data_IF_522266882212
#
_entry.id   IF_522266882212
#
_cell.length_a   1.000
_cell.length_b   1.000
_cell.length_c   1.000
_cell.angle_alpha   90.00
_cell.angle_beta   90.00
_cell.angle_gamma   90.00
#
_symmetry.space_group_name_H-M   'P 1'
#
loop_
_entity.id
_entity.type
_entity.pdbx_description
1 polymer ?
#
# COMPACT_ATOMS: atom_id res chain seq x y z
N UNK A 1 3.98 14.93 0.38
CA UNK A 1 3.46 13.88 -0.23
C UNK A 1 2.40 13.02 -0.83
N UNK A 2 1.68 12.93 -1.42
CA UNK A 2 0.88 11.73 -1.75
C UNK A 2 1.05 10.94 -2.78
N UNK A 3 1.15 9.61 -2.06
CA UNK A 3 1.06 8.04 -3.37
C UNK A 3 -0.11 7.85 -4.12
N UNK A 4 0.21 7.63 -5.07
CA UNK A 4 -1.31 7.57 -6.02
C UNK A 4 -1.56 5.54 -5.78
N UNK A 5 -2.92 5.67 -5.95
CA UNK A 5 -3.71 4.73 -5.10
C UNK A 5 -4.56 4.15 -6.40
N UNK A 6 -4.48 4.62 -7.59
CA UNK A 6 -4.52 4.25 -8.76
C UNK A 6 -3.66 3.63 -9.87
N UNK A 7 -4.26 2.06 -10.58
CA UNK A 7 -3.39 1.30 -11.06
C UNK A 7 -2.74 2.12 -12.33
N UNK A 8 -3.44 2.97 -12.47
CA UNK A 8 -2.71 4.40 -14.13
C UNK A 8 -2.97 5.25 -13.75
N UNK A 9 -2.83 6.47 -14.71
CA UNK A 9 -2.76 7.92 -14.71
C UNK A 9 -3.67 8.33 -15.84
N UNK A 10 -4.34 7.83 -16.42
CA UNK A 10 -5.15 7.70 -17.69
C UNK A 10 -6.42 8.20 -17.49
N UNK A 11 -6.77 9.57 -17.32
CA UNK A 11 -7.39 10.79 -17.50
C UNK A 11 -8.45 10.44 -15.57
N UNK A 12 -8.18 9.80 -14.75
CA UNK A 12 -7.86 9.70 -13.60
C UNK A 12 -7.09 9.81 -12.55
N UNK A 13 -6.91 10.52 -11.37
CA UNK A 13 -5.93 9.74 -10.39
C UNK A 13 -6.40 9.72 -9.01
N UNK A 14 -6.21 8.16 -8.48
CA UNK A 14 -6.81 8.82 -6.93
C UNK A 14 -5.94 8.39 -6.36
N UNK A 15 -5.71 9.21 -4.50
CA UNK A 15 -5.11 9.21 -3.91
C UNK A 15 -5.64 8.71 -2.53
N UNK A 16 -4.61 7.84 -1.86
CA UNK A 16 -5.71 7.43 -0.20
C UNK A 16 -4.81 8.69 0.93
N UNK A 17 -5.40 9.59 1.56
CA UNK A 17 -5.15 10.01 2.15
C UNK A 17 -5.67 10.12 3.97
N UNK A 18 -5.23 10.23 4.79
CA UNK A 18 -5.26 10.50 6.53
C UNK A 18 -5.34 11.66 6.33
N UNK A 19 -7.16 12.33 6.69
CA UNK A 19 -7.01 13.54 7.40
C UNK A 19 -7.66 13.60 8.72
N UNK A 20 -7.26 12.78 9.80
CA UNK A 20 -7.02 12.70 11.22
C UNK A 20 -7.19 14.02 11.72
N UNK A 21 -6.50 14.30 13.04
CA UNK A 21 -6.79 15.38 13.41
C UNK A 21 -5.21 15.99 13.65
N UNK A 22 -3.91 14.98 13.74
CA UNK A 22 -2.89 14.94 13.32
C UNK A 22 -2.17 15.23 12.08
N UNK A 23 -3.27 15.54 10.91
CA UNK A 23 -2.74 15.52 9.96
C UNK A 23 -2.39 17.02 9.61
N UNK A 24 -1.99 16.99 8.44
CA UNK A 24 -1.06 18.39 7.93
C UNK A 24 -2.29 18.89 7.65
N UNK A 25 -2.09 20.67 6.90
CA UNK A 25 -2.87 21.53 6.75
C UNK A 25 -3.49 21.18 5.25
N UNK A 26 -2.40 20.46 4.48
CA UNK A 26 -3.18 20.17 3.14
C UNK A 26 -3.76 19.11 3.65
N UNK A 27 -3.84 17.69 4.50
CA UNK A 27 -4.98 16.36 4.15
C UNK A 27 -5.91 17.26 4.75
N UNK A 28 -5.76 18.22 5.82
CA UNK A 28 -7.39 19.00 6.04
C UNK A 28 -7.95 19.73 4.83
N UNK A 29 -7.21 20.17 4.15
CA UNK A 29 -7.87 21.66 2.91
C UNK A 29 -8.35 19.99 1.72
N UNK A 30 -7.51 19.21 1.56
CA UNK A 30 -8.15 17.98 0.69
C UNK A 30 -9.25 17.21 0.84
N UNK A 31 -9.80 16.91 2.26
CA UNK A 31 -10.80 16.85 3.13
C UNK A 31 -12.04 17.62 3.25
N UNK A 32 -11.41 18.67 2.47
CA UNK A 32 -12.75 19.69 2.73
C UNK A 32 -13.02 20.17 0.84
N UNK A 33 -12.76 19.44 0.09
CA UNK A 33 -12.63 19.39 -1.19
C UNK A 33 -14.30 19.06 -1.52
N UNK A 34 -14.82 19.64 -2.18
CA UNK A 34 -16.20 19.24 -3.03
C UNK A 34 -16.05 18.76 -4.21
N UNK A 35 -16.64 17.87 -4.62
CA UNK A 35 -16.96 17.76 -6.30
C UNK A 35 -16.98 19.36 -7.38
N UNK A 36 -15.98 19.01 -8.52
CA UNK A 36 -16.15 19.81 -9.22
C UNK A 36 -14.94 21.26 -8.74
N UNK A 37 -14.31 20.98 -7.77
CA UNK A 37 -12.70 21.63 -7.01
C UNK A 37 -11.94 21.40 -8.12
N UNK A 38 -11.26 22.56 -8.24
CA UNK A 38 -9.64 22.58 -9.08
C UNK A 38 -8.61 22.30 -8.08
N UNK A 39 -7.67 21.30 -7.96
CA UNK A 39 -6.62 20.79 -7.72
C UNK A 39 -5.57 20.59 -8.57
N UNK A 40 -4.08 21.17 -7.72
CA UNK A 40 -3.28 21.50 -8.76
C UNK A 40 -2.34 20.56 -8.43
N UNK A 41 -1.80 19.99 -9.08
CA UNK A 41 -0.97 18.83 -8.93
C UNK A 41 0.83 18.77 -9.55
N UNK A 42 1.68 18.54 -8.97
CA UNK A 42 3.12 18.26 -9.67
C UNK A 42 3.69 17.16 -9.70
N UNK A 43 4.40 16.32 -10.37
CA UNK A 43 4.92 15.03 -10.36
C UNK A 43 4.69 14.55 -12.09
N UNK A 44 5.24 13.05 -12.18
CA UNK A 44 5.57 12.37 -10.75
C UNK A 44 6.60 12.88 -10.09
N UNK A 45 6.60 12.44 -8.93
CA UNK A 45 7.89 12.08 -7.85
C UNK A 45 8.04 10.67 -6.92
N UNK A 46 9.58 10.55 -6.55
CA UNK A 46 9.88 9.75 -6.06
C UNK A 46 10.79 8.29 -7.18
N UNK A 47 11.75 7.69 -6.56
CA UNK A 47 12.19 6.52 -6.85
C UNK A 47 11.79 5.35 -6.82
N UNK A 48 10.82 4.93 -5.51
CA UNK A 48 10.59 3.84 -5.42
C UNK A 48 8.97 3.65 -6.30
N UNK A 49 8.73 2.16 -7.09
CA UNK A 49 7.76 2.10 -8.13
C UNK A 49 7.98 0.97 -8.18
N UNK A 50 6.65 0.32 -8.65
CA UNK A 50 6.38 -1.10 -9.57
C UNK A 50 6.93 -1.25 -10.53
N UNK A 51 7.97 -2.13 -11.12
CA UNK A 51 8.27 -2.06 -12.65
C UNK A 51 8.31 -3.64 -13.07
N UNK A 52 6.93 -3.93 -13.16
CA UNK A 52 6.15 -5.61 -13.63
C UNK A 52 7.04 -6.36 -12.64
N UNK A 53 7.40 -6.15 -11.36
CA UNK A 53 7.85 -7.67 -10.60
C UNK A 53 6.86 -8.29 -10.44
N UNK A 54 6.86 -9.82 -11.04
CA UNK A 54 6.34 -11.22 -11.20
C UNK A 54 4.97 -11.53 -10.29
N UNK A 55 5.67 -10.93 -9.28
CA UNK A 55 5.38 -11.32 -7.54
C UNK A 55 5.49 -10.25 -6.50
N UNK A 56 4.87 -8.65 -6.40
CA UNK A 56 4.52 -7.86 -5.28
C UNK A 56 4.45 -8.63 -4.06
N UNK A 57 5.19 -8.65 -3.23
CA UNK A 57 4.27 -8.54 -1.80
C UNK A 57 4.08 -7.04 -1.05
N UNK A 58 3.17 -6.94 -0.77
CA UNK A 58 2.53 -5.34 -0.34
C UNK A 58 1.80 -5.46 1.00
N UNK A 59 3.33 -4.66 1.97
CA UNK A 59 2.74 -4.41 3.47
C UNK A 59 2.75 -3.22 3.42
N UNK A 60 0.92 -2.95 3.66
CA UNK A 60 0.29 -1.48 3.74
C UNK A 60 -0.11 -1.70 5.43
N UNK A 61 -0.32 -0.07 6.03
CA UNK A 61 -0.37 0.26 7.20
C UNK A 61 -1.67 1.57 6.51
N UNK A 62 -2.51 1.45 7.46
CA UNK A 62 -3.19 2.98 6.87
C UNK A 62 -3.34 3.31 5.46
N UNK A 63 -3.06 4.39 5.47
CA UNK A 63 -3.57 5.11 3.77
C UNK A 63 -2.47 4.28 2.77
N UNK A 64 -1.61 3.17 3.43
CA UNK A 64 -1.04 2.86 2.73
C UNK A 64 -1.32 1.77 1.82
N UNK A 65 -2.67 1.11 1.88
CA UNK A 65 -3.68 0.08 1.42
C UNK A 65 -3.86 0.83 -0.03
N UNK A 66 -3.85 2.26 -0.29
CA UNK A 66 -3.69 2.92 -1.38
C UNK A 66 -3.12 1.88 -2.70
N UNK A 67 -1.59 2.84 -2.88
CA UNK A 67 -1.15 1.99 -3.37
C UNK A 67 -0.83 0.71 -3.34
N UNK A 68 -0.70 -0.28 -1.95
CA UNK A 68 -1.13 -1.51 -2.35
C UNK A 68 -2.03 -2.15 -3.17
N UNK A 69 -3.64 -1.76 -3.25
CA UNK A 69 -4.20 -2.11 -4.21
C UNK A 69 -4.04 -1.67 -5.70
N UNK A 70 -3.45 -0.29 -5.70
CA UNK A 70 -3.14 0.02 -7.69
C UNK A 70 -1.98 -0.92 -8.13
N UNK A 71 -0.72 -1.15 -7.16
CA UNK A 71 0.06 -2.62 -7.24
C UNK A 71 -0.56 -3.82 -7.89
N UNK A 72 -0.92 -4.17 -6.94
CA UNK A 72 -1.66 -5.51 -6.89
C UNK A 72 -2.81 -5.43 -8.42
N UNK A 73 -3.44 -4.57 -8.47
CA UNK A 73 -4.51 -4.37 -9.72
C UNK A 73 -3.56 -4.46 -10.93
N UNK A 74 -2.31 -3.66 -11.11
CA UNK A 74 -1.41 -2.91 -11.75
C UNK A 74 -0.89 -4.85 -12.51
N UNK A 75 -0.17 -5.27 -11.41
CA UNK A 75 0.37 -6.82 -11.85
C UNK A 75 -0.68 -7.49 -12.26
N UNK A 76 -1.62 -8.26 -11.95
CA UNK A 76 -2.68 -8.49 -12.28
C UNK A 76 -3.08 -8.77 -13.41
N UNK A 77 -2.96 -6.92 -14.19
CA UNK A 77 -3.53 -6.63 -15.56
C UNK A 77 -2.21 -7.28 -16.61
N UNK A 78 -0.74 -6.92 -16.35
CA UNK A 78 0.36 -7.13 -16.75
C UNK A 78 -0.10 -9.03 -16.90
N UNK A 79 -0.39 -9.95 -15.69
CA UNK A 79 -0.67 -11.57 -16.05
C UNK A 79 0.26 -12.07 -14.90
N UNK A 80 0.70 -10.79 -13.93
CA UNK A 80 1.92 -11.29 -12.75
C UNK A 80 0.46 -11.71 -11.53
N UNK A 81 1.61 -12.58 -10.57
CA UNK A 81 0.94 -12.51 -9.48
C UNK A 81 0.77 -11.56 -8.52
N UNK A 82 0.34 -11.04 -7.21
CA UNK A 82 0.46 -10.39 -6.68
C UNK A 82 0.15 -11.36 -4.64
N UNK A 83 0.88 -10.38 -3.46
CA UNK A 83 -0.04 -10.36 -2.00
C UNK A 83 -0.07 -9.79 -1.64
N UNK A 84 -0.88 -8.96 -0.47
CA UNK A 84 -1.39 -8.36 0.22
C UNK A 84 -1.47 -8.26 1.63
N UNK A 85 -0.91 -7.76 2.58
CA UNK A 85 -0.65 -7.76 3.74
C UNK A 85 -1.19 -6.31 4.75
N UNK A 86 -2.30 -6.42 5.04
CA UNK A 86 -2.89 -4.72 5.54
C UNK A 86 -3.47 -4.73 6.78
N UNK A 87 -3.07 -4.08 7.18
CA UNK A 87 -2.99 -3.69 8.79
C UNK A 87 -3.68 -2.30 9.51
N UNK A 88 -4.70 -2.33 9.67
CA UNK A 88 -5.66 -1.34 9.96
C UNK A 88 -6.69 -1.54 10.87
N UNK A 89 -7.25 -0.71 11.85
CA UNK A 89 -8.21 -0.53 12.95
C UNK A 89 -9.85 -0.63 12.14
N UNK A 90 -9.84 0.27 11.29
CA UNK A 90 -10.47 0.96 9.96
C UNK A 90 -10.47 0.51 9.02
N UNK A 91 -10.14 -0.50 8.01
CA UNK A 91 -10.02 -0.85 6.90
C UNK A 91 -10.46 -0.20 5.53
N UNK A 92 -10.46 0.43 4.65
CA UNK A 92 -10.24 1.09 3.73
C UNK A 92 -10.21 0.47 2.51
N UNK A 93 -10.54 0.51 1.22
CA UNK A 93 -10.79 -0.30 0.19
C UNK A 93 -11.18 -1.39 0.33
N UNK A 94 -12.14 -1.98 1.03
CA UNK A 94 -12.80 -2.93 1.08
C UNK A 94 -13.27 -3.74 0.25
N UNK A 95 -13.72 -2.92 -1.66
CA UNK A 95 -14.28 -3.65 -2.30
C UNK A 95 -13.04 -3.65 -3.47
N UNK A 96 -11.91 -3.42 -3.56
CA UNK A 96 -10.85 -2.83 -4.32
C UNK A 96 -9.60 -4.55 -3.53
N UNK A 97 -10.04 -4.92 -1.93
CA UNK A 97 -9.26 -5.79 -1.52
C UNK A 97 -10.01 -7.27 -1.52
N UNK A 98 -11.58 -7.44 -1.91
CA UNK A 98 -12.46 -7.89 -2.00
C UNK A 98 -12.05 -8.45 -4.09
N UNK A 99 -12.01 -7.77 -4.02
CA UNK A 99 -12.07 -7.39 -6.00
C UNK A 99 -10.37 -8.34 -6.16
N UNK A 100 -9.41 -8.12 -5.73
CA UNK A 100 -8.36 -8.89 -5.76
C UNK A 100 -8.40 -10.14 -5.45
N UNK A 101 -9.02 -10.38 -4.30
CA UNK A 101 -9.22 -11.97 -3.90
C UNK A 101 -10.12 -12.31 -4.63
N UNK A 102 -11.08 -12.14 -5.49
CA UNK A 102 -11.98 -12.62 -6.38
C UNK A 102 -10.91 -13.18 -7.85
N UNK A 103 -9.87 -12.09 -7.82
CA UNK A 103 -8.90 -12.70 -8.88
C UNK A 103 -7.93 -13.24 -8.33
N UNK A 104 -7.89 -13.96 -7.39
CA UNK A 104 -7.30 -14.90 -6.69
C UNK A 104 -5.83 -14.09 -6.25
N UNK A 105 -6.05 -13.32 -5.80
CA UNK A 105 -4.57 -12.70 -4.81
C UNK A 105 -4.80 -13.24 -3.56
N UNK A 106 -3.53 -13.35 -2.94
CA UNK A 106 -3.46 -13.72 -1.48
C UNK A 106 -3.51 -12.11 -0.57
N UNK A 107 -4.91 -12.06 -0.09
CA UNK A 107 -5.02 -10.55 0.46
C UNK A 107 -5.16 -10.76 2.11
N UNK A 108 -4.44 -10.39 3.57
CA UNK A 108 -4.61 -11.06 5.05
C UNK A 108 -4.85 -9.73 4.95
N UNK A 109 -6.37 -9.28 5.81
CA UNK A 109 -6.35 -7.64 6.71
C UNK A 109 -6.09 -8.21 8.23
N UNK A 110 -5.60 -7.53 9.04
CA UNK A 110 -5.24 -7.72 10.61
C UNK A 110 -5.53 -6.24 10.78
N UNK A 111 -6.52 -7.04 12.33
CA UNK A 111 -6.38 -5.75 13.20
C UNK A 111 -5.24 -4.82 13.56
N UNK A 112 -5.44 -3.54 13.92
CA UNK A 112 -3.85 -2.67 14.52
C UNK A 112 -2.90 -3.14 15.34
N UNK A 113 -3.58 -3.71 16.54
CA UNK A 113 -2.71 -4.63 17.54
C UNK A 113 -2.31 -5.76 17.01
N UNK A 114 -2.51 -6.57 16.12
CA UNK A 114 -1.92 -8.04 15.42
C UNK A 114 -0.72 -7.96 15.09
N UNK A 115 0.09 -8.73 15.09
CA UNK A 115 1.36 -9.34 14.67
C UNK A 115 1.56 -9.43 13.37
N UNK A 116 2.91 -8.82 12.51
CA UNK A 116 2.26 -8.52 10.81
C UNK A 116 3.15 -10.31 10.84
N UNK A 117 3.92 -11.01 12.02
CA UNK A 117 5.10 -11.65 11.75
C UNK A 117 4.53 -13.24 11.13
N UNK A 118 3.37 -14.24 11.79
CA UNK A 118 3.08 -14.38 10.50
C UNK A 118 1.99 -14.65 9.30
N UNK A 119 1.51 -13.58 9.29
CA UNK A 119 1.03 -12.98 7.74
C UNK A 119 2.27 -12.67 6.63
N UNK A 120 3.43 -12.18 7.34
CA UNK A 120 4.73 -11.83 6.89
C UNK A 120 5.07 -13.27 6.03
N UNK A 121 5.64 -13.75 6.83
CA UNK A 121 5.83 -15.11 7.43
C UNK A 121 5.22 -16.17 5.95
N UNK A 122 4.21 -16.56 5.71
CA UNK A 122 3.62 -16.73 4.94
C UNK A 122 3.49 -16.08 3.55
N UNK A 123 3.47 -14.43 4.01
CA UNK A 123 3.72 -14.21 2.09
C UNK A 123 4.87 -14.04 1.55
N UNK A 124 6.12 -14.62 2.00
CA UNK A 124 6.98 -14.51 1.74
C UNK A 124 7.71 -16.10 1.94
N UNK A 125 6.53 -17.38 2.34
CA UNK A 125 6.94 -18.64 1.43
C UNK A 125 7.60 -19.02 0.25
N UNK A 126 7.14 -17.97 -0.80
CA UNK A 126 7.24 -17.62 -1.89
C UNK A 126 8.33 -16.68 -2.45
N UNK A 127 9.63 -17.18 -3.15
CA UNK A 127 10.07 -15.12 -3.20
C UNK A 127 9.17 -14.61 -3.99
N UNK A 128 9.36 -12.99 -3.93
CA UNK A 128 8.41 -11.72 -4.58
C UNK A 128 8.78 -10.48 -4.29
N UNK A 129 9.12 -9.69 -4.83
CA UNK A 129 9.57 -8.25 -4.34
C UNK A 129 8.64 -7.61 -3.25
N UNK A 130 9.32 -7.06 -1.99
CA UNK A 130 8.13 -6.70 -0.87
C UNK A 130 8.50 -5.14 -0.81
N UNK A 131 7.20 -4.72 -1.05
CA UNK A 131 7.29 -3.15 -0.85
C UNK A 131 6.32 -2.75 0.46
N UNK A 132 6.77 -2.24 1.01
CA UNK A 132 6.48 -1.45 2.52
C UNK A 132 5.44 0.26 2.29
N UNK A 133 4.15 0.58 2.66
CA UNK A 133 3.44 1.55 2.44
C UNK A 133 2.74 1.73 3.78
N UNK A 134 3.35 2.60 4.63
CA UNK A 134 2.82 3.49 6.01
C UNK A 134 3.47 4.13 6.68
N UNK A 135 3.18 4.67 8.02
CA UNK A 135 3.82 5.10 8.91
C UNK A 135 4.99 4.75 9.66
N UNK A 136 6.10 5.20 9.97
CA UNK A 136 7.45 4.80 10.91
C UNK A 136 7.08 3.63 11.70
N UNK A 137 5.88 3.90 12.94
CA UNK A 137 5.74 2.82 13.65
C UNK A 137 5.00 1.59 12.46
N UNK A 138 4.56 1.82 11.44
CA UNK A 138 4.25 -0.03 10.89
C UNK A 138 5.78 -0.30 10.10
N UNK A 139 6.34 1.02 9.40
CA UNK A 139 7.11 0.59 8.73
C UNK A 139 8.24 -0.18 9.30
N UNK A 140 8.41 0.07 10.65
CA UNK A 140 9.59 -0.65 11.48
C UNK A 140 9.03 -2.40 11.90
N UNK A 141 7.80 -2.44 12.13
CA UNK A 141 6.45 -3.67 12.26
C UNK A 141 7.13 -4.00 11.62
N UNK A 142 7.08 -3.54 10.37
CA UNK A 142 6.98 -4.41 8.77
C UNK A 142 8.64 -5.13 8.39
N UNK A 143 9.66 -4.04 8.89
CA UNK A 143 10.57 -4.79 8.01
C UNK A 143 11.22 -5.50 9.33
N UNK A 144 10.79 -5.45 10.44
CA UNK A 144 10.77 -6.51 11.74
C UNK A 144 10.31 -8.07 11.25
N UNK A 145 8.92 -7.63 11.21
CA UNK A 145 8.85 -8.78 10.68
C UNK A 145 9.45 -9.61 9.14
N UNK A 146 9.98 -9.29 8.09
CA UNK A 146 10.82 -9.65 6.77
C UNK A 146 11.95 -10.53 7.27
N UNK A 147 12.37 -9.39 8.50
CA UNK A 147 13.62 -10.12 9.13
C UNK A 147 13.46 -11.10 9.75
N UNK A 148 12.08 -11.49 10.52
CA UNK A 148 11.76 -12.65 10.71
C UNK A 148 11.48 -13.77 10.13
N UNK A 149 10.91 -13.63 8.71
CA UNK A 149 10.65 -14.11 8.14
C UNK A 149 11.95 -14.59 7.15
N UNK A 150 13.29 -14.29 7.72
CA UNK A 150 14.64 -14.47 6.98
C UNK A 150 14.81 -14.09 5.50
N UNK A 151 14.55 -13.00 5.04
CA UNK A 151 14.50 -12.09 3.90
C UNK A 151 14.99 -10.60 4.29
N UNK A 152 15.69 -10.08 3.58
CA UNK A 152 16.43 -9.09 3.64
C UNK A 152 15.96 -7.78 3.66
N UNK A 153 15.58 -7.15 4.93
CA UNK A 153 14.95 -5.77 4.97
C UNK A 153 15.75 -4.68 3.76
N UNK A 154 16.43 -4.30 3.46
CA UNK A 154 17.44 -3.33 2.56
C UNK A 154 16.89 -3.79 1.20
N UNK A 155 16.25 -4.89 1.04
CA UNK A 155 15.88 -5.17 -0.28
C UNK A 155 14.68 -5.11 -0.63
N UNK A 156 13.68 -3.99 0.56
CA UNK A 156 12.13 -4.17 0.39
C UNK A 156 12.83 -2.30 -0.48
N UNK A 157 11.12 -2.08 -0.92
CA UNK A 157 11.29 -0.94 -1.61
C UNK A 157 10.03 -0.36 -0.22
N UNK A 158 10.44 0.40 0.42
CA UNK A 158 9.60 1.56 1.67
C UNK A 158 9.82 2.52 1.00
N UNK A 159 8.24 2.91 1.40
CA UNK A 159 7.60 4.59 1.39
C UNK A 159 7.21 4.75 2.76
N UNK A 160 7.99 5.54 3.17
CA UNK A 160 7.32 6.15 4.86
C UNK A 160 6.87 7.13 4.52
N UNK A 161 5.38 7.47 4.83
CA UNK A 161 4.80 8.51 5.17
C UNK A 161 4.73 9.72 5.81
N UNK A 162 6.12 9.60 6.83
CA UNK A 162 6.62 10.80 8.00
C UNK A 162 6.07 10.34 9.32
#
# INVERSE_FOLDING_TARGET
FYTISSPDADGEVEITVDAGPESGAVAGALAGLEPGATVTIAGPFGDQYYDDEPRPVLLAGGPGVGPAVAIAGRALAAGNEAVVVYRDDAPIHRDRLDALRDRGVSVTVLDADASLTDAVADALERDGQVFVYGFEGFVDDALDAVVAAGDDPDAATVENFG
#
